data_IF_990359157783
#
_entry.id   IF_990359157783
#
_cell.length_a   1.000
_cell.length_b   1.000
_cell.length_c   1.000
_cell.angle_alpha   90.00
_cell.angle_beta   90.00
_cell.angle_gamma   90.00
#
_symmetry.space_group_name_H-M   'P 1'
#
loop_
_entity.id
_entity.type
_entity.pdbx_description
1 polymer ?
#
# COMPACT_ATOMS: atom_id res chain seq x y z
N UNK A 1 -10.50 33.27 3.78
CA UNK A 1 -10.98 31.70 3.60
C UNK A 1 -11.25 31.58 2.31
N UNK A 2 -10.57 30.48 1.35
CA UNK A 2 -10.55 30.17 0.44
C UNK A 2 -11.94 30.23 -0.30
N UNK A 3 -12.29 30.35 -1.32
CA UNK A 3 -13.72 30.64 -2.01
C UNK A 3 -13.16 30.65 -3.56
N UNK A 4 -14.81 30.18 -4.25
CA UNK A 4 -14.55 29.67 -5.90
C UNK A 4 -14.53 30.71 -6.31
N UNK A 5 -14.33 31.98 -6.04
CA UNK A 5 -13.92 33.71 -7.02
C UNK A 5 -12.41 33.05 -6.53
N UNK A 6 -11.36 32.68 -5.92
CA UNK A 6 -10.25 32.42 -5.50
C UNK A 6 -9.78 31.56 -6.27
N UNK A 7 -10.74 30.60 -6.61
CA UNK A 7 -10.12 29.29 -7.44
C UNK A 7 -10.24 29.84 -9.44
N UNK A 8 -11.41 30.48 -9.31
CA UNK A 8 -11.53 31.32 -10.83
C UNK A 8 -10.10 32.53 -11.26
N UNK A 9 -9.84 33.04 -10.07
CA UNK A 9 -8.94 34.29 -9.68
C UNK A 9 -7.71 33.02 -10.26
N UNK A 10 -7.25 31.92 -9.74
CA UNK A 10 -6.40 31.24 -10.09
C UNK A 10 -5.93 30.79 -11.60
N UNK A 11 -7.34 30.41 -12.55
CA UNK A 11 -7.44 29.89 -13.59
C UNK A 11 -7.16 30.64 -14.36
N UNK A 12 -7.77 32.48 -13.72
CA UNK A 12 -7.35 33.43 -15.04
C UNK A 12 -6.00 33.70 -14.85
N UNK A 13 -5.19 34.18 -13.74
CA UNK A 13 -4.12 34.83 -13.10
C UNK A 13 -2.99 33.92 -13.16
N UNK A 14 -2.87 32.37 -13.11
CA UNK A 14 -2.11 31.78 -13.00
C UNK A 14 -1.51 31.21 -14.51
N UNK A 15 -0.55 31.25 -15.20
CA UNK A 15 -0.30 30.66 -16.35
C UNK A 15 0.12 29.38 -15.97
N UNK A 16 0.58 28.62 -16.95
CA UNK A 16 0.56 26.84 -16.98
C UNK A 16 -0.56 26.10 -16.14
N UNK A 17 -1.42 26.55 -15.77
CA UNK A 17 -3.03 25.64 -15.24
C UNK A 17 -3.17 24.79 -16.43
N UNK A 18 -3.96 23.44 -16.46
CA UNK A 18 -4.85 22.71 -17.48
C UNK A 18 -6.02 22.78 -17.02
N UNK A 19 -6.34 22.53 -15.53
CA UNK A 19 -7.35 22.53 -14.79
C UNK A 19 -7.34 23.13 -13.25
N UNK A 20 -8.56 23.25 -12.87
CA UNK A 20 -8.43 23.61 -11.38
C UNK A 20 -10.00 23.29 -10.71
N UNK A 21 -10.11 22.64 -9.52
CA UNK A 21 -11.41 22.52 -8.58
C UNK A 21 -10.75 22.96 -7.22
N UNK A 22 -12.38 22.88 -6.67
CA UNK A 22 -12.35 23.12 -5.39
C UNK A 22 -13.10 22.23 -4.61
N UNK A 23 -13.08 21.92 -3.08
CA UNK A 23 -13.47 20.73 -2.23
C UNK A 23 -13.27 21.07 -1.03
N UNK A 24 -13.68 20.46 -0.17
CA UNK A 24 -13.46 20.14 1.29
C UNK A 24 -14.37 19.22 1.94
N UNK A 25 -14.01 18.51 2.79
CA UNK A 25 -14.15 17.59 3.75
C UNK A 25 -14.68 17.76 5.11
N UNK A 26 -15.97 17.11 4.98
CA UNK A 26 -16.32 16.96 6.45
C UNK A 26 -16.53 15.67 6.98
N UNK A 27 -17.58 15.37 8.62
CA UNK A 27 -17.91 14.55 8.45
C UNK A 27 -19.06 14.19 9.23
N UNK A 28 -20.38 13.40 8.70
CA UNK A 28 -21.24 13.50 9.01
C UNK A 28 -22.45 12.02 9.53
N UNK A 29 -23.05 12.30 10.41
CA UNK A 29 -24.00 11.28 10.74
C UNK A 29 -24.81 10.62 9.25
N UNK A 30 -24.40 9.29 9.08
CA UNK A 30 -25.32 9.00 7.55
C UNK A 30 -26.28 7.67 7.71
N UNK A 31 -27.48 7.66 7.38
CA UNK A 31 -28.83 7.02 7.74
C UNK A 31 -29.35 6.24 6.81
N UNK A 32 -29.85 5.33 6.15
CA UNK A 32 -30.50 4.84 5.50
C UNK A 32 -30.10 3.56 4.86
N UNK A 33 -30.48 2.77 3.59
CA UNK A 33 -30.49 1.36 3.29
C UNK A 33 -30.72 0.43 4.17
N UNK A 34 -29.26 -0.54 4.71
CA UNK A 34 -28.95 -1.48 5.39
C UNK A 34 -28.71 -1.02 6.61
N UNK A 35 -27.92 0.23 7.21
CA UNK A 35 -28.11 0.69 8.17
C UNK A 35 -28.76 0.68 9.32
N UNK A 36 -28.40 -0.02 10.43
CA UNK A 36 -29.40 -0.17 11.81
C UNK A 36 -29.30 0.65 12.43
N UNK A 37 -27.99 1.28 12.46
CA UNK A 37 -27.77 2.97 13.50
C UNK A 37 -27.24 3.61 12.34
N UNK A 38 -27.22 5.31 12.91
CA UNK A 38 -26.57 6.18 12.17
C UNK A 38 -25.03 5.90 12.42
N UNK A 39 -24.44 6.05 11.29
CA UNK A 39 -22.91 5.83 10.85
C UNK A 39 -22.45 7.04 10.20
N UNK A 40 -21.11 7.11 10.61
CA UNK A 40 -20.09 8.63 10.82
C UNK A 40 -19.55 7.90 9.15
N UNK A 41 -19.59 9.31 8.15
CA UNK A 41 -18.90 8.73 6.93
C UNK A 41 -18.43 10.13 6.77
N UNK A 42 -17.41 10.37 6.24
CA UNK A 42 -16.03 11.38 5.10
C UNK A 42 -17.17 11.87 4.43
N UNK A 43 -17.67 13.01 4.45
CA UNK A 43 -18.75 13.91 3.26
C UNK A 43 -17.72 14.59 2.65
N UNK A 44 -17.23 14.62 1.29
CA UNK A 44 -16.72 15.66 0.15
C UNK A 44 -17.66 16.60 -0.62
N UNK A 45 -17.68 17.82 -0.52
CA UNK A 45 -18.56 18.33 -1.44
C UNK A 45 -17.19 18.90 -2.35
N UNK A 46 -17.78 18.61 -3.72
CA UNK A 46 -16.77 18.91 -4.95
C UNK A 46 -17.89 19.39 -6.04
N UNK A 47 -17.10 20.14 -6.76
CA UNK A 47 -17.00 20.56 -8.68
C UNK A 47 -17.80 19.42 -8.92
N UNK A 48 -17.72 19.31 -10.49
CA UNK A 48 -18.60 18.47 -10.94
C UNK A 48 -16.93 18.14 -11.99
N UNK A 49 -16.16 18.80 -12.13
CA UNK A 49 -14.76 18.04 -12.61
C UNK A 49 -13.75 17.54 -11.81
N UNK A 50 -14.29 17.46 -10.56
CA UNK A 50 -13.49 17.24 -9.20
C UNK A 50 -13.07 15.47 -9.98
N UNK A 51 -14.00 14.75 -10.43
CA UNK A 51 -14.28 13.11 -10.53
C UNK A 51 -12.91 12.92 -11.93
N UNK A 52 -12.67 14.23 -12.82
CA UNK A 52 -11.72 13.87 -14.42
C UNK A 52 -10.50 13.84 -13.07
N UNK A 53 -10.42 15.05 -12.29
CA UNK A 53 -8.71 15.85 -11.87
C UNK A 53 -8.69 14.35 -11.24
N UNK A 54 -9.27 13.97 -10.29
CA UNK A 54 -9.01 12.78 -9.52
C UNK A 54 -8.90 11.30 -9.99
N UNK A 55 -9.17 11.38 -11.37
CA UNK A 55 -9.18 10.14 -12.39
C UNK A 55 -10.18 9.19 -11.75
N UNK A 56 -11.70 9.70 -11.40
CA UNK A 56 -11.81 8.43 -10.78
C UNK A 56 -12.85 8.25 -11.59
N UNK A 57 -13.80 6.88 -11.51
CA UNK A 57 -14.57 5.57 -12.81
C UNK A 57 -15.74 5.53 -11.98
N UNK A 58 -16.11 5.84 -12.32
CA UNK A 58 -18.09 5.29 -12.45
C UNK A 58 -18.39 3.55 -12.26
N UNK A 59 -18.62 2.76 -11.72
CA UNK A 59 -19.44 1.94 -11.71
C UNK A 59 -20.44 1.75 -12.26
N UNK A 60 -21.23 2.88 -12.04
CA UNK A 60 -22.91 3.16 -12.25
C UNK A 60 -23.44 4.52 -12.12
N UNK A 61 -24.41 4.74 -12.75
CA UNK A 61 -24.63 6.09 -13.03
C UNK A 61 -23.86 7.10 -13.39
N UNK A 62 -23.83 8.19 -12.90
CA UNK A 62 -23.10 9.56 -13.52
C UNK A 62 -22.62 10.47 -12.58
N UNK A 63 -21.42 10.90 -12.35
CA UNK A 63 -20.92 11.94 -11.48
C UNK A 63 -21.71 13.48 -11.44
N UNK A 64 -21.54 14.17 -10.17
CA UNK A 64 -22.18 15.24 -9.95
C UNK A 64 -22.19 16.27 -11.04
N UNK A 65 -22.94 16.80 -11.99
CA UNK A 65 -23.08 18.00 -12.46
C UNK A 65 -22.79 19.72 -12.37
N UNK A 66 -22.57 20.68 -12.91
CA UNK A 66 -22.65 21.59 -12.73
C UNK A 66 -23.89 22.42 -12.19
N UNK A 67 -25.06 21.75 -13.04
CA UNK A 67 -26.67 21.78 -12.28
C UNK A 67 -26.73 21.83 -11.14
N UNK A 68 -26.58 20.24 -10.40
CA UNK A 68 -26.57 20.35 -9.50
C UNK A 68 -25.61 20.85 -8.37
N UNK A 69 -24.95 21.42 -8.56
CA UNK A 69 -24.13 22.13 -7.66
C UNK A 69 -24.55 23.76 -7.57
N UNK A 70 -25.08 24.58 -8.98
CA UNK A 70 -25.68 25.45 -9.03
C UNK A 70 -27.03 25.61 -8.61
N UNK A 71 -28.15 24.85 -8.88
CA UNK A 71 -29.32 24.35 -8.21
C UNK A 71 -29.50 24.05 -6.88
N UNK A 72 -27.86 23.63 -6.19
CA UNK A 72 -28.24 23.31 -5.10
C UNK A 72 -28.89 21.97 -4.42
N UNK A 73 -28.94 21.20 -5.75
CA UNK A 73 -29.76 19.67 -5.97
C UNK A 73 -29.14 19.00 -4.64
N UNK A 74 -30.23 18.07 -4.12
CA UNK A 74 -29.63 16.89 -3.40
C UNK A 74 -29.24 15.75 -3.96
N UNK A 75 -28.38 15.25 -4.86
CA UNK A 75 -27.66 14.41 -5.56
C UNK A 75 -26.28 14.04 -4.42
N UNK A 76 -25.90 12.45 -4.62
CA UNK A 76 -24.98 12.57 -4.02
C UNK A 76 -24.52 11.07 -5.08
N UNK A 77 -22.90 10.93 -4.88
CA UNK A 77 -21.97 10.17 -5.38
C UNK A 77 -21.39 9.59 -4.32
N UNK A 78 -21.52 7.93 -4.08
CA UNK A 78 -21.16 6.82 -3.05
C UNK A 78 -19.59 6.22 -3.37
N UNK A 79 -18.46 6.08 -2.82
CA UNK A 79 -17.56 5.43 -2.84
C UNK A 79 -18.21 4.03 -2.93
N UNK A 80 -17.00 3.04 -3.76
CA UNK A 80 -17.44 1.68 -3.80
C UNK A 80 -17.74 1.17 -2.24
N UNK A 81 -17.14 1.31 -1.51
CA UNK A 81 -17.08 0.69 -0.03
C UNK A 81 -18.24 1.16 0.55
N UNK A 82 -18.12 2.61 0.42
CA UNK A 82 -19.32 3.10 1.24
C UNK A 82 -20.66 2.79 1.05
N UNK A 83 -20.72 2.47 -0.53
CA UNK A 83 -22.33 1.91 -1.15
C UNK A 83 -22.38 0.72 -0.66
N UNK A 84 -21.46 0.10 -0.69
CA UNK A 84 -21.79 -1.71 0.31
C UNK A 84 -21.65 -1.52 1.43
N UNK A 85 -21.34 -0.97 2.62
CA UNK A 85 -21.68 -0.85 4.19
C UNK A 85 -23.41 0.11 4.12
N UNK A 86 -23.62 0.71 3.29
CA UNK A 86 -24.88 1.30 3.23
C UNK A 86 -26.06 0.75 2.90
N UNK A 87 -25.88 -0.07 1.57
CA UNK A 87 -26.73 -1.15 0.90
C UNK A 87 -26.74 -2.23 0.54
N UNK A 88 -25.87 -3.29 1.22
CA UNK A 88 -25.31 -4.23 1.06
C UNK A 88 -24.40 -4.69 -0.46
N UNK A 89 -25.17 -3.62 -1.36
CA UNK A 89 -24.28 -3.82 -2.74
C UNK A 89 -24.22 -2.56 -3.31
N UNK A 90 -22.86 -2.37 -4.16
CA UNK A 90 -22.93 -1.07 -4.91
C UNK A 90 -23.78 -0.78 -6.10
N UNK A 91 -24.36 -1.99 -6.44
CA UNK A 91 -25.46 -1.87 -7.66
C UNK A 91 -26.89 -1.81 -7.11
N UNK A 92 -27.42 -1.67 -6.09
CA UNK A 92 -28.44 -1.28 -5.04
C UNK A 92 -28.60 -0.36 -5.03
N UNK A 93 -28.07 0.69 -4.66
CA UNK A 93 -27.36 1.94 -4.28
C UNK A 93 -27.83 2.63 -5.03
N UNK A 94 -27.55 2.75 -6.53
CA UNK A 94 -28.13 3.73 -7.40
C UNK A 94 -29.35 3.54 -7.46
N UNK A 95 -29.90 5.11 -7.49
CA UNK A 95 -31.21 5.64 -7.70
C UNK A 95 -31.70 5.67 -6.19
N UNK A 96 -31.35 5.29 -4.99
CA UNK A 96 -31.83 4.91 -3.47
C UNK A 96 -31.53 6.23 -3.02
N UNK A 97 -32.29 6.18 -1.88
CA UNK A 97 -32.27 7.72 -0.90
C UNK A 97 -31.05 7.51 0.46
N UNK A 98 -30.23 8.16 0.56
CA UNK A 98 -29.51 8.47 1.74
C UNK A 98 -29.58 9.47 2.38
N UNK A 99 -29.83 9.60 4.21
CA UNK A 99 -29.79 10.71 4.56
C UNK A 99 -28.70 10.91 5.21
N UNK A 100 -27.72 12.19 5.04
CA UNK A 100 -26.92 12.85 5.29
C UNK A 100 -27.55 13.60 6.31
N UNK A 101 -26.76 13.98 7.11
CA UNK A 101 -27.53 15.11 8.53
C UNK A 101 -29.05 15.16 8.49
N UNK A 102 -29.58 13.66 8.76
CA UNK A 102 -31.30 14.09 8.26
C UNK A 102 -31.79 14.31 7.41
N UNK A 103 -31.20 14.90 6.32
CA UNK A 103 -31.57 15.31 4.87
C UNK A 103 -31.28 13.93 3.98
N UNK A 104 -32.52 13.86 3.09
CA UNK A 104 -32.26 13.01 1.99
C UNK A 104 -31.20 13.61 0.43
N UNK A 105 -30.52 12.67 0.29
CA UNK A 105 -29.51 12.63 -1.04
C UNK A 105 -30.11 11.76 -1.98
N UNK A 106 -30.05 11.99 -3.33
CA UNK A 106 -30.85 10.84 -4.25
C UNK A 106 -29.21 10.13 -4.67
N UNK A 107 -28.98 8.97 -4.54
CA UNK A 107 -27.73 8.41 -5.35
C UNK A 107 -27.70 8.47 -6.58
N UNK A 108 -27.01 9.17 -7.29
CA UNK A 108 -26.65 9.44 -8.73
C UNK A 108 -25.66 8.49 -9.48
N UNK A 109 -24.62 7.74 -8.55
CA UNK A 109 -24.09 7.18 -8.78
C UNK A 109 -23.18 6.88 -8.05
N UNK A 110 -22.64 5.45 -8.12
CA UNK A 110 -21.49 5.21 -7.52
C UNK A 110 -20.20 5.03 -8.15
N UNK A 111 -18.73 5.13 -7.58
CA UNK A 111 -18.01 5.12 -7.75
C UNK A 111 -17.09 3.54 -8.06
N UNK A 112 -16.26 3.39 -9.00
CA UNK A 112 -15.59 1.90 -8.92
C UNK A 112 -14.46 1.66 -8.11
N UNK A 113 -14.55 0.24 -7.58
CA UNK A 113 -13.28 0.46 -6.63
C UNK A 113 -11.82 0.21 -6.92
N UNK A 114 -11.33 2.04 -6.22
CA UNK A 114 -10.07 2.96 -6.67
C UNK A 114 -9.03 2.75 -5.53
N UNK A 115 -9.29 1.39 -4.72
CA UNK A 115 -8.27 1.30 -3.47
C UNK A 115 -7.73 2.25 -2.68
N UNK A 116 -6.68 1.99 -2.47
CA UNK A 116 -5.96 3.04 -1.67
C UNK A 116 -5.33 3.77 -2.01
N UNK A 117 -5.21 5.49 -2.00
CA UNK A 117 -4.95 6.57 -2.75
C UNK A 117 -3.62 7.39 -1.68
N UNK A 118 -2.71 7.23 -2.41
CA UNK A 118 -1.54 7.91 -1.82
C UNK A 118 -1.47 9.37 -1.09
N UNK A 119 -2.38 9.79 -1.50
CA UNK A 119 -2.74 11.47 -0.63
C UNK A 119 -3.82 11.88 -1.18
N UNK A 120 -5.05 12.50 0.09
CA UNK A 120 -6.29 13.27 -0.41
C UNK A 120 -7.22 12.35 0.11
N UNK A 121 -8.67 12.74 -0.20
CA UNK A 121 -10.10 11.61 0.08
C UNK A 121 -9.89 10.41 -0.46
N UNK A 122 -10.06 9.39 0.54
CA UNK A 122 -10.00 7.88 0.19
C UNK A 122 -11.42 7.95 -0.63
N UNK A 123 -11.50 7.68 -2.25
CA UNK A 123 -12.56 7.83 -2.61
C UNK A 123 -13.77 6.54 -2.60
N UNK A 124 -13.54 5.32 -2.17
CA UNK A 124 -14.05 4.46 -1.55
C UNK A 124 -15.15 4.37 -0.55
N UNK A 125 -14.10 4.96 0.13
CA UNK A 125 -14.68 5.23 1.55
C UNK A 125 -15.81 6.56 1.75
N UNK A 126 -15.93 7.48 1.12
CA UNK A 126 -16.54 8.62 0.81
C UNK A 126 -17.81 8.89 -0.16
N UNK A 127 -18.45 10.00 0.78
CA UNK A 127 -19.72 10.19 0.02
C UNK A 127 -19.39 11.70 -0.45
N UNK A 128 -19.43 11.82 -1.83
CA UNK A 128 -19.55 12.99 -2.85
C UNK A 128 -20.85 13.75 -3.24
N UNK A 129 -20.88 15.03 -2.87
CA UNK A 129 -22.06 15.96 -2.77
C UNK A 129 -21.50 16.87 -3.56
N UNK A 130 -22.37 17.90 -4.39
CA UNK A 130 -22.30 19.45 -5.09
C UNK A 130 -21.65 20.50 -3.96
N UNK A 131 -20.55 20.90 -4.32
CA UNK A 131 -20.01 22.14 -3.37
C UNK A 131 -20.61 22.99 -2.68
N UNK A 132 -21.65 23.33 -3.41
CA UNK A 132 -22.54 24.25 -3.20
C UNK A 132 -23.85 23.81 -2.27
N UNK A 133 -24.05 22.67 -2.68
CA UNK A 133 -25.34 22.22 -1.85
C UNK A 133 -24.71 21.99 -0.27
N UNK A 134 -23.46 21.03 -0.09
CA UNK A 134 -23.05 20.68 1.33
C UNK A 134 -22.78 22.32 2.04
N UNK A 135 -22.44 23.32 1.37
CA UNK A 135 -22.21 24.78 2.06
C UNK A 135 -23.41 25.36 2.33
N UNK A 136 -24.43 25.24 1.91
CA UNK A 136 -26.20 25.73 2.29
C UNK A 136 -26.52 24.58 3.10
N UNK A 137 -26.78 23.23 3.13
CA UNK A 137 -27.18 22.35 4.33
C UNK A 137 -26.15 21.96 5.08
N UNK A 138 -24.99 21.35 4.74
CA UNK A 138 -24.42 20.72 6.37
C UNK A 138 -23.46 21.99 7.00
N UNK A 139 -22.54 22.36 5.83
CA UNK A 139 -21.27 23.06 6.65
C UNK A 139 -21.50 24.42 7.10
N UNK A 140 -22.50 25.12 6.64
CA UNK A 140 -22.27 26.64 6.68
C UNK A 140 -21.17 26.99 6.11
N UNK A 141 -20.83 28.19 6.63
CA UNK A 141 -19.01 28.91 6.36
C UNK A 141 -18.34 28.29 7.51
N UNK A 142 -18.67 27.23 7.63
CA UNK A 142 -17.23 26.85 9.11
C UNK A 142 -16.58 25.32 8.22
N UNK A 143 -16.35 26.23 6.68
CA UNK A 143 -15.20 24.67 6.25
C UNK A 143 -13.97 25.32 6.05
N UNK A 144 -13.15 24.09 5.60
CA UNK A 144 -11.48 24.42 5.36
C UNK A 144 -11.22 23.73 3.63
N UNK A 145 -11.87 24.87 2.53
CA UNK A 145 -11.72 24.53 1.33
C UNK A 145 -10.19 24.05 0.82
N UNK A 146 -9.82 23.22 0.00
CA UNK A 146 -8.72 22.85 -0.77
C UNK A 146 -8.80 23.41 -1.87
N UNK A 147 -8.12 24.18 -2.68
CA UNK A 147 -8.42 24.18 -3.95
C UNK A 147 -7.43 22.88 -4.95
N UNK A 148 -7.45 22.37 -5.92
CA UNK A 148 -6.81 21.75 -6.27
C UNK A 148 -6.46 21.93 -8.22
N UNK A 149 -4.64 22.44 -8.73
CA UNK A 149 -4.46 22.71 -9.39
C UNK A 149 -3.92 21.72 -9.95
N UNK A 150 -3.94 21.89 -11.22
CA UNK A 150 -3.73 20.85 -12.73
C UNK A 150 -2.34 21.82 -13.33
N UNK A 151 -1.13 21.62 -13.14
CA UNK A 151 -0.18 22.05 -14.33
C UNK A 151 -0.24 21.06 -15.33
N UNK A 152 -0.16 21.99 -16.49
CA UNK A 152 0.37 21.65 -17.87
C UNK A 152 1.24 20.71 -18.14
N UNK A 153 2.77 21.04 -17.43
CA UNK A 153 3.51 20.51 -17.51
C UNK A 153 4.38 19.95 -16.10
N UNK A 154 4.33 19.17 -16.07
CA UNK A 154 5.23 18.46 -14.54
C UNK A 154 6.41 19.20 -14.12
N UNK A 155 7.37 19.76 -15.46
CA UNK A 155 8.72 20.49 -15.27
C UNK A 155 8.30 21.67 -14.76
N UNK A 156 7.33 22.10 -14.75
CA UNK A 156 6.85 23.79 -14.60
C UNK A 156 6.33 24.02 -13.25
N UNK A 157 6.10 22.33 -12.56
CA UNK A 157 5.30 22.62 -11.18
C UNK A 157 5.75 23.80 -10.73
N UNK A 158 7.13 23.88 -10.11
CA UNK A 158 7.77 24.69 -8.97
C UNK A 158 7.03 26.22 -9.83
N UNK A 159 7.16 26.64 -10.54
CA UNK A 159 7.22 27.60 -11.17
C UNK A 159 5.19 28.25 -11.26
N UNK A 160 4.77 27.30 -11.06
CA UNK A 160 3.35 27.29 -11.11
C UNK A 160 2.90 27.58 -9.79
N UNK A 161 3.85 27.02 -8.58
CA UNK A 161 3.60 26.94 -7.39
C UNK A 161 3.84 28.59 -6.98
N UNK A 162 4.98 28.96 -7.64
CA UNK A 162 5.52 30.57 -6.93
C UNK A 162 4.45 31.36 -7.65
N UNK A 163 3.86 30.90 -8.78
CA UNK A 163 2.76 32.03 -9.46
C UNK A 163 1.27 31.65 -8.54
N UNK A 164 0.87 30.45 -8.00
CA UNK A 164 -0.38 30.33 -7.26
C UNK A 164 -0.15 31.59 -5.92
N UNK A 165 1.59 31.37 -5.30
CA UNK A 165 1.34 31.86 -4.01
C UNK A 165 1.54 33.34 -4.14
N UNK A 166 1.96 33.94 -5.40
CA UNK A 166 1.35 35.32 -5.94
C UNK A 166 0.28 36.08 -6.02
N UNK A 167 -0.12 34.70 -6.56
CA UNK A 167 -2.10 35.47 -6.72
C UNK A 167 -2.37 35.45 -5.71
N UNK A 168 -2.52 34.38 -4.89
CA UNK A 168 -3.17 34.24 -3.18
C UNK A 168 -2.63 35.28 -2.41
N UNK A 169 -1.01 35.68 -2.32
CA UNK A 169 -0.35 36.76 -1.38
C UNK A 169 -0.97 38.24 -1.76
N UNK A 170 -1.47 38.20 -2.90
CA UNK A 170 -2.34 39.75 -3.45
C UNK A 170 -3.76 39.65 -2.87
N UNK A 171 -4.39 38.92 -3.48
CA UNK A 171 -5.72 38.64 -2.23
C UNK A 171 -5.62 38.59 -1.07
N UNK A 172 -4.95 37.81 -0.47
CA UNK A 172 -4.50 37.28 1.21
C UNK A 172 -3.38 38.20 2.04
N UNK A 173 -2.76 39.63 1.53
CA UNK A 173 -1.64 39.55 2.88
C UNK A 173 -0.81 39.31 3.77
N UNK A 174 -2.14 38.57 5.22
CA UNK A 174 -1.73 38.38 6.27
C UNK A 174 -2.16 36.56 6.25
N UNK A 175 -2.53 36.10 5.10
CA UNK A 175 -2.53 34.68 5.41
C UNK A 175 -1.98 33.70 5.28
N UNK A 176 -1.61 32.89 6.07
CA UNK A 176 -0.44 31.53 5.67
C UNK A 176 -1.18 30.57 4.93
N UNK A 177 -0.81 30.04 3.84
CA UNK A 177 -1.37 28.76 2.95
C UNK A 177 -0.38 27.86 3.05
N UNK A 178 -1.16 26.46 3.11
CA UNK A 178 -0.72 25.43 2.95
C UNK A 178 -0.48 25.21 1.49
N UNK A 179 0.78 25.04 0.82
CA UNK A 179 0.83 24.70 -0.31
C UNK A 179 1.50 23.21 -0.55
N UNK A 180 1.07 21.94 -0.77
CA UNK A 180 1.57 21.03 -1.12
C UNK A 180 1.23 19.93 -2.86
N UNK A 181 2.76 20.06 -3.23
CA UNK A 181 2.42 19.05 -4.13
C UNK A 181 2.72 17.94 -4.10
N UNK A 182 1.89 17.13 -5.31
CA UNK A 182 1.46 15.70 -5.21
C UNK A 182 2.92 14.86 -4.97
N UNK A 183 4.05 15.39 -6.57
CA UNK A 183 5.44 15.02 -6.06
C UNK A 183 6.38 15.05 -5.10
N UNK A 184 6.02 15.90 -4.43
CA UNK A 184 6.49 15.69 -2.89
C UNK A 184 5.82 14.89 -1.71
N UNK A 185 4.73 14.82 -1.93
CA UNK A 185 3.94 13.73 -1.33
C UNK A 185 4.51 12.38 -1.48
N UNK A 186 4.35 12.02 -2.94
CA UNK A 186 4.76 10.62 -3.48
C UNK A 186 6.40 10.92 -3.35
N UNK A 187 7.09 11.43 -3.35
CA UNK A 187 8.68 11.35 -3.26
C UNK A 187 8.89 11.47 -1.32
N UNK A 188 7.98 11.54 -0.57
CA UNK A 188 8.24 11.73 0.84
C UNK A 188 8.04 10.00 0.90
N UNK A 189 6.39 9.86 0.09
CA UNK A 189 6.70 8.60 0.41
C UNK A 189 7.01 7.56 -0.15
N UNK A 190 8.10 7.72 -1.18
CA UNK A 190 8.97 7.07 -1.65
C UNK A 190 10.45 6.49 -0.89
N UNK A 191 10.83 7.47 -0.15
CA UNK A 191 11.74 7.72 1.13
C UNK A 191 11.53 6.92 2.26
N UNK A 192 9.83 6.95 2.79
CA UNK A 192 9.42 6.47 3.73
C UNK A 192 9.52 4.61 3.63
N UNK A 193 9.12 4.18 2.12
CA UNK A 193 9.25 3.44 1.86
C UNK A 193 10.75 2.37 1.99
N UNK A 194 11.52 3.65 1.01
CA UNK A 194 12.26 2.86 0.95
C UNK A 194 13.60 2.50 2.87
N UNK A 195 13.23 3.64 3.26
CA UNK A 195 13.49 3.25 4.68
C UNK A 195 13.15 1.99 5.25
N UNK A 196 11.80 1.37 5.20
CA UNK A 196 11.16 0.75 5.47
C UNK A 196 11.80 -0.55 4.89
N UNK A 197 11.94 -0.22 3.62
CA UNK A 197 13.10 -2.09 2.70
C UNK A 197 13.99 -2.25 3.21
N UNK A 198 14.78 -1.10 4.07
CA UNK A 198 16.33 -1.29 4.33
C UNK A 198 15.85 -1.75 5.91
N UNK A 199 15.11 -1.41 6.27
CA UNK A 199 14.96 -2.10 7.89
C UNK A 199 14.49 -3.46 7.74
N UNK A 200 13.51 -3.60 6.72
CA UNK A 200 13.17 -5.58 5.97
C UNK A 200 14.28 -6.16 6.04
N UNK A 201 15.37 -5.82 5.09
CA UNK A 201 16.49 -6.38 4.35
C UNK A 201 17.56 -6.33 5.53
N UNK A 202 17.59 -5.45 6.51
CA UNK A 202 18.73 -5.50 7.72
C UNK A 202 18.22 -6.86 8.27
N UNK A 203 16.78 -7.07 9.17
CA UNK A 203 16.13 -8.02 9.53
C UNK A 203 16.21 -9.26 8.91
N UNK A 204 16.19 -9.60 7.80
CA UNK A 204 16.71 -10.61 6.63
C UNK A 204 17.88 -10.83 6.80
N UNK A 205 18.96 -9.89 6.86
CA UNK A 205 20.38 -10.67 6.84
C UNK A 205 20.55 -10.76 7.96
N UNK A 206 20.01 -10.24 9.34
CA UNK A 206 20.45 -10.99 10.64
C UNK A 206 19.87 -12.50 10.80
N UNK A 207 18.71 -12.48 10.27
CA UNK A 207 17.73 -14.02 10.19
C UNK A 207 18.79 -15.09 9.63
N UNK A 208 19.66 -14.84 8.39
CA UNK A 208 19.92 -15.41 7.50
C UNK A 208 21.17 -16.15 7.93
N UNK A 209 22.02 -14.76 8.53
CA UNK A 209 23.21 -14.99 9.07
C UNK A 209 23.03 -16.37 10.64
N UNK A 210 21.71 -16.09 11.47
CA UNK A 210 21.36 -16.48 12.74
C UNK A 210 21.28 -18.06 12.29
N UNK A 211 20.28 -18.47 11.25
CA UNK A 211 19.56 -19.10 10.52
C UNK A 211 20.54 -20.33 9.98
N UNK A 212 21.77 -20.04 9.17
CA UNK A 212 23.13 -20.24 8.57
C UNK A 212 24.11 -20.81 9.56
N UNK A 213 23.96 -20.01 10.78
CA UNK A 213 24.90 -20.46 12.07
C UNK A 213 24.03 -22.04 12.52
N UNK A 214 22.83 -22.13 12.69
CA UNK A 214 22.16 -23.36 12.91
C UNK A 214 22.55 -24.42 12.26
N UNK A 215 22.21 -23.88 10.89
CA UNK A 215 22.50 -24.91 10.19
C UNK A 215 23.63 -25.80 9.75
N UNK A 216 24.74 -24.70 10.22
CA UNK A 216 26.20 -24.95 10.23
C UNK A 216 26.20 -26.18 11.57
N UNK A 217 25.70 -25.27 12.87
CA UNK A 217 26.01 -26.56 13.55
C UNK A 217 25.60 -27.79 14.32
N UNK A 218 24.21 -28.09 13.48
CA UNK A 218 23.46 -29.36 12.98
C UNK A 218 24.63 -30.00 12.10
N UNK A 219 24.95 -29.58 11.17
CA UNK A 219 26.04 -30.21 9.89
C UNK A 219 26.90 -30.49 11.23
N UNK A 220 27.65 -29.80 11.59
CA UNK A 220 28.93 -30.36 12.75
C UNK A 220 28.80 -31.50 13.56
N UNK A 221 27.83 -31.25 14.41
CA UNK A 221 26.62 -32.71 15.16
C UNK A 221 26.81 -33.93 14.30
N UNK A 222 25.96 -33.61 13.18
CA UNK A 222 26.22 -34.90 11.86
C UNK A 222 27.01 -35.39 11.78
N UNK A 223 28.46 -34.56 10.74
CA UNK A 223 29.71 -35.07 11.07
C UNK A 223 29.96 -35.70 11.87
N UNK A 224 30.51 -35.06 13.17
CA UNK A 224 30.66 -36.05 14.65
C UNK A 224 30.00 -37.45 14.89
N UNK A 225 29.05 -37.32 14.88
CA UNK A 225 28.11 -38.69 14.79
C UNK A 225 28.52 -39.60 13.79
N UNK A 226 28.47 -39.35 12.51
CA UNK A 226 28.65 -40.09 11.53
C UNK A 226 30.59 -40.14 11.41
N UNK A 227 31.33 -39.62 11.75
CA UNK A 227 33.08 -39.93 11.99
C UNK A 227 33.35 -40.86 11.67
N UNK A 228 33.34 -41.94 11.87
CA UNK A 228 33.76 -43.44 12.04
C UNK A 228 33.51 -43.44 10.50
N UNK A 229 31.67 -43.52 10.34
CA UNK A 229 31.72 -44.19 9.04
C UNK A 229 32.32 -43.12 7.62
N UNK A 230 32.54 -41.73 8.12
CA UNK A 230 33.33 -41.50 7.06
C UNK A 230 34.90 -41.96 7.25
N UNK A 231 35.06 -42.27 8.02
CA UNK A 231 36.40 -42.88 7.96
C UNK A 231 36.68 -44.06 7.05
N UNK A 232 35.67 -45.08 7.72
CA UNK A 232 35.62 -46.25 6.76
C UNK A 232 35.21 -45.97 5.10
N UNK A 233 33.94 -45.13 4.94
CA UNK A 233 34.30 -45.15 3.30
C UNK A 233 35.21 -44.25 2.95
N UNK A 234 35.94 -43.79 3.37
CA UNK A 234 37.73 -43.25 3.00
C UNK A 234 38.51 -44.39 2.90
N UNK A 235 38.57 -45.23 3.51
CA UNK A 235 39.49 -46.28 3.87
C UNK A 235 38.91 -47.35 2.64
N UNK A 236 37.71 -46.80 2.25
CA UNK A 236 37.17 -47.84 1.22
C UNK A 236 37.08 -47.41 -0.08
N UNK A 237 38.05 -46.30 -0.41
CA UNK A 237 38.75 -45.39 -1.21
C UNK A 237 37.72 -44.79 -2.10
N UNK A 238 36.74 -43.82 -1.03
CA UNK A 238 35.88 -42.47 -1.80
C UNK A 238 36.85 -41.35 -1.88
N UNK A 239 36.35 -41.11 -2.63
CA UNK A 239 36.86 -39.29 -2.64
C UNK A 239 36.66 -38.22 -1.83
N UNK A 240 37.48 -37.16 -1.48
CA UNK A 240 36.98 -36.40 -0.70
C UNK A 240 36.10 -35.25 -1.53
N UNK A 241 35.90 -35.46 -2.95
CA UNK A 241 34.96 -35.09 -3.80
C UNK A 241 33.55 -35.36 -2.97
N UNK A 242 33.09 -37.12 -2.92
CA UNK A 242 32.11 -37.78 -3.23
C UNK A 242 31.89 -37.24 -1.47
N UNK A 243 32.45 -37.11 -0.57
CA UNK A 243 31.75 -36.84 0.97
C UNK A 243 31.45 -35.76 0.69
N UNK A 244 32.60 -34.72 0.47
CA UNK A 244 32.23 -33.46 0.63
C UNK A 244 30.45 -33.03 -0.53
N UNK A 245 30.49 -33.60 -1.34
CA UNK A 245 29.14 -33.52 -2.17
C UNK A 245 27.65 -34.72 -1.35
N UNK A 246 27.82 -35.47 -0.97
CA UNK A 246 27.07 -35.97 0.14
C UNK A 246 26.29 -34.88 0.91
N UNK A 247 27.24 -34.33 2.41
CA UNK A 247 27.28 -33.56 3.30
C UNK A 247 26.36 -32.53 2.43
N UNK A 248 26.81 -31.60 1.36
CA UNK A 248 26.77 -30.40 0.82
C UNK A 248 25.28 -30.53 0.44
N UNK A 249 24.38 -32.14 -0.31
CA UNK A 249 23.62 -32.48 -1.04
C UNK A 249 22.43 -32.36 0.62
N UNK A 250 23.10 -32.92 1.73
CA UNK A 250 22.32 -33.19 2.83
C UNK A 250 21.49 -31.37 3.27
N UNK A 251 22.88 -30.64 3.43
CA UNK A 251 22.61 -29.28 3.89
C UNK A 251 21.29 -28.49 2.73
N UNK A 252 21.77 -28.77 1.87
CA UNK A 252 20.83 -28.41 0.20
C UNK A 252 19.22 -28.66 0.82
N UNK A 253 18.99 -30.05 0.82
CA UNK A 253 18.31 -30.53 0.82
C UNK A 253 17.06 -30.28 2.28
N UNK A 254 17.99 -30.10 3.43
CA UNK A 254 17.11 -29.59 5.12
C UNK A 254 16.94 -28.13 4.47
N UNK A 255 17.88 -27.30 3.94
CA UNK A 255 17.35 -25.94 4.07
C UNK A 255 16.16 -25.83 2.67
N UNK A 256 15.97 -26.87 1.72
CA UNK A 256 14.92 -26.39 0.56
C UNK A 256 13.69 -26.88 1.92
N UNK A 257 13.78 -27.89 2.44
CA UNK A 257 12.11 -28.43 3.30
C UNK A 257 12.19 -27.46 4.28
N UNK A 258 13.06 -26.54 5.20
CA UNK A 258 12.98 -25.27 5.64
C UNK A 258 12.24 -24.23 5.18
N UNK A 259 12.58 -23.97 3.76
CA UNK A 259 12.63 -22.85 2.98
C UNK A 259 11.07 -23.19 2.50
N UNK A 260 10.09 -24.30 1.94
CA UNK A 260 9.02 -24.82 1.71
C UNK A 260 8.32 -24.38 2.92
N UNK A 261 9.21 -24.93 3.68
CA UNK A 261 8.03 -24.25 5.60
C UNK A 261 7.89 -23.06 5.86
N UNK A 262 8.74 -22.29 4.91
CA UNK A 262 8.92 -21.03 5.52
C UNK A 262 7.66 -20.30 4.59
N UNK A 263 7.62 -20.69 3.21
CA UNK A 263 6.75 -20.08 2.32
C UNK A 263 5.08 -20.55 2.96
N UNK A 264 5.06 -21.90 3.32
CA UNK A 264 3.72 -22.47 3.58
C UNK A 264 3.59 -21.65 5.09
N UNK A 265 3.92 -21.17 5.49
CA UNK A 265 4.03 -20.47 7.06
C UNK A 265 3.43 -18.95 6.60
N UNK A 266 4.36 -18.96 5.62
CA UNK A 266 4.16 -17.12 5.13
C UNK A 266 2.33 -16.77 4.61
N UNK A 267 2.08 -18.18 4.11
CA UNK A 267 0.87 -17.97 2.87
C UNK A 267 -0.44 -18.57 4.26
N UNK A 268 0.16 -19.14 4.69
CA UNK A 268 -1.00 -19.44 6.22
C UNK A 268 -1.53 -18.17 7.19
N UNK A 269 -0.02 -17.49 7.33
CA UNK A 269 -0.15 -16.16 7.94
C UNK A 269 -0.69 -14.99 7.24
N UNK A 270 -0.98 -14.76 6.32
CA UNK A 270 -1.79 -13.92 5.32
C UNK A 270 -2.80 -13.64 5.69
N UNK A 271 -3.48 -14.39 6.25
CA UNK A 271 -5.06 -14.44 6.13
C UNK A 271 -5.16 -13.66 7.34
N UNK A 272 -4.60 -13.57 8.29
CA UNK A 272 -4.45 -13.29 9.91
C UNK A 272 -4.25 -11.46 9.81
N UNK A 273 -3.01 -11.11 8.73
CA UNK A 273 -2.80 -9.67 8.41
C UNK A 273 -3.65 -9.28 7.88
N UNK A 274 -4.20 -9.53 7.08
CA UNK A 274 -5.96 -8.69 6.20
C UNK A 274 -6.38 -8.76 7.09
N UNK A 275 -7.05 -9.26 8.01
CA UNK A 275 -7.79 -8.71 8.95
C UNK A 275 -7.68 -7.69 9.88
N UNK A 276 -6.04 -6.88 9.68
CA UNK A 276 -5.86 -5.90 10.60
C UNK A 276 -5.95 -4.89 9.13
N UNK A 277 -6.85 -4.90 7.92
CA UNK A 277 -6.77 -3.81 7.07
C UNK A 277 -5.55 -3.62 6.08
N UNK A 278 -4.56 -4.48 6.01
CA UNK A 278 -3.40 -4.83 5.60
C UNK A 278 -3.01 -5.26 4.13
N UNK A 279 -3.45 -4.77 3.42
CA UNK A 279 -3.39 -5.79 1.68
C UNK A 279 -2.43 -6.38 1.38
N UNK A 280 -2.52 -7.43 1.32
CA UNK A 280 -1.31 -8.33 1.11
C UNK A 280 -1.23 -9.36 -0.02
N UNK A 281 -0.21 -8.58 -1.16
CA UNK A 281 -0.12 -9.20 -2.21
C UNK A 281 1.04 -9.88 -2.63
N UNK A 282 0.62 -11.61 -2.27
CA UNK A 282 1.48 -12.75 -2.92
C UNK A 282 1.87 -12.82 -4.25
N UNK A 283 3.12 -12.68 -3.93
CA UNK A 283 4.09 -12.75 -5.56
C UNK A 283 4.78 -14.07 -5.82
N UNK A 284 4.36 -14.86 -6.87
CA UNK A 284 4.92 -15.98 -6.81
C UNK A 284 6.42 -15.93 -7.44
N UNK A 285 7.37 -14.83 -7.70
CA UNK A 285 8.46 -14.28 -8.26
C UNK A 285 9.03 -14.47 -6.65
N UNK A 286 8.43 -13.88 -5.72
CA UNK A 286 8.82 -13.27 -4.51
C UNK A 286 9.10 -14.90 -3.66
N UNK A 287 8.35 -15.92 -3.69
CA UNK A 287 8.10 -17.24 -3.11
C UNK A 287 9.11 -18.05 -3.59
N UNK A 288 9.19 -17.90 -5.41
CA UNK A 288 10.35 -18.37 -6.21
C UNK A 288 11.58 -17.99 -5.61
N UNK A 289 12.40 -17.04 -5.47
CA UNK A 289 13.36 -16.17 -4.45
C UNK A 289 13.78 -16.74 -3.49
N UNK A 290 12.25 -16.63 -2.37
CA UNK A 290 12.52 -17.41 -1.04
C UNK A 290 13.28 -18.68 -0.93
N UNK A 291 12.58 -19.40 -1.87
CA UNK A 291 13.26 -20.70 -2.01
C UNK A 291 14.84 -20.79 -2.82
N UNK A 292 15.00 -20.14 -3.54
CA UNK A 292 16.01 -20.02 -3.97
C UNK A 292 17.03 -19.36 -3.14
N UNK A 293 17.19 -19.13 -2.33
CA UNK A 293 17.66 -17.62 -1.14
C UNK A 293 17.98 -19.25 -0.12
N UNK A 294 17.31 -19.61 0.28
CA UNK A 294 17.07 -21.06 1.07
C UNK A 294 17.93 -22.19 0.58
N UNK A 295 17.92 -22.19 -0.44
CA UNK A 295 19.17 -22.73 -1.08
C UNK A 295 20.55 -23.04 -1.05
N UNK A 296 20.34 -21.86 -1.53
CA UNK A 296 21.75 -20.57 -1.31
C UNK A 296 22.48 -20.68 0.25
N UNK A 297 21.64 -20.19 1.03
CA UNK A 297 21.96 -20.22 2.72
C UNK A 297 22.26 -21.66 3.04
N UNK A 298 21.83 -23.18 2.71
CA UNK A 298 22.00 -24.27 2.73
C UNK A 298 23.46 -24.54 2.66
N UNK A 299 23.85 -24.55 1.33
CA UNK A 299 25.46 -24.07 0.32
C UNK A 299 25.95 -23.53 1.03
N UNK A 300 25.88 -22.30 1.31
CA UNK A 300 27.02 -21.29 1.94
C UNK A 300 27.15 -21.94 3.36
N UNK A 301 26.54 -22.04 4.08
CA UNK A 301 26.63 -22.64 5.72
C UNK A 301 26.56 -23.77 5.46
N UNK A 302 26.13 -25.07 4.83
CA UNK A 302 26.54 -26.05 4.69
C UNK A 302 27.93 -27.08 4.23
N UNK A 303 28.50 -25.98 3.70
CA UNK A 303 29.99 -26.17 2.39
C UNK A 303 31.07 -26.04 3.94
N UNK A 304 31.24 -25.39 5.09
CA UNK A 304 32.82 -25.82 5.87
C UNK A 304 32.32 -26.81 6.52
N UNK A 305 31.02 -27.09 6.82
CA UNK A 305 31.01 -28.63 7.86
C UNK A 305 31.60 -29.64 7.13
N UNK A 306 30.93 -29.63 5.86
CA UNK A 306 31.25 -30.84 4.46
C UNK A 306 32.30 -31.02 4.15
N UNK A 307 33.15 -29.72 3.98
CA UNK A 307 34.54 -29.64 3.81
C UNK A 307 35.44 -29.94 5.08
N UNK A 308 35.38 -29.78 5.90
CA UNK A 308 35.88 -30.41 6.95
C UNK A 308 35.88 -32.11 7.30
N UNK A 309 34.35 -32.28 6.98
CA UNK A 309 34.10 -34.13 7.14
C UNK A 309 35.08 -34.70 5.59
N UNK A 310 34.86 -34.09 4.29
CA UNK A 310 35.76 -34.66 3.52
C UNK A 310 37.41 -34.43 4.01
N UNK A 311 37.62 -34.01 4.20
CA UNK A 311 38.99 -33.63 5.14
C UNK A 311 39.56 -34.36 6.21
N UNK A 312 38.59 -35.46 6.75
CA UNK A 312 39.22 -36.45 7.48
C UNK A 312 40.51 -37.26 7.22
N UNK A 313 41.07 -37.95 8.28
CA UNK A 313 42.03 -38.34 8.16
C UNK A 313 41.39 -40.43 8.11
N UNK A 314 41.48 -41.19 8.07
CA UNK A 314 40.51 -42.49 8.05
C UNK A 314 41.41 -43.16 9.05
N UNK A 315 42.30 -42.83 9.98
CA UNK A 315 43.27 -43.24 11.00
C UNK A 315 42.91 -42.45 12.10
N UNK A 316 42.56 -41.51 11.90
CA UNK A 316 42.41 -40.35 13.04
C UNK A 316 40.68 -40.69 13.60
N UNK A 317 39.65 -41.19 12.39
CA UNK A 317 37.97 -41.15 12.38
C UNK A 317 37.89 -42.45 12.82
N UNK A 318 38.68 -43.62 12.92
CA UNK A 318 38.27 -45.16 13.32
C UNK A 318 38.98 -45.26 14.75
N UNK A 319 39.70 -43.94 14.99
CA UNK A 319 40.32 -44.06 16.40
C UNK A 319 39.39 -43.25 17.59
N UNK A 320 38.31 -42.07 16.93
CA UNK A 320 37.69 -41.73 17.39
C UNK A 320 36.39 -42.21 18.60
N UNK A 321 36.90 -42.97 19.78
CA UNK A 321 35.81 -43.39 20.84
C UNK A 321 34.50 -42.20 21.15
#
# INVERSE_FOLDING_TARGET
>A
MLSVDDMEDLEVFVPGLSDTTISYTTTCDTEGGELDEATSYTIAGVKSNYATISNMTMLIGDFLTDDNDENKEKYCVLGYTAAKEIFDSAYSAYGDVVYIDSRPYVVSGVLDEMGSVASGISPDTTIFIPYETGIKYITGSSISPTITVIAEDVNNVDTVIENVETVLADSYPNAEFTISDAGTKMEAASSSNQTLQLLLYSMAAIVFVVGGIGIMNVLFVSVKERTNEIGILKALGCSKKDILLEFLFEACFMSLIGSVLGVMAALAITPVIENFSVTVVLSTSGAALSLAFGVLTGTIFGFYPAYKASSLIPIEALNQD
#
